data_IF_775174064514
#
_entry.id   IF_775174064514
#
_cell.length_a   1.000
_cell.length_b   1.000
_cell.length_c   1.000
_cell.angle_alpha   90.00
_cell.angle_beta   90.00
_cell.angle_gamma   90.00
#
_symmetry.space_group_name_H-M   'P 1'
#
loop_
_entity.id
_entity.type
_entity.pdbx_description
1 polymer ?
#
# COMPACT_ATOMS: atom_id res chain seq x y z
N UNK A 1 -9.14 6.67 -3.47
CA UNK A 1 -8.94 5.33 -2.50
C UNK A 1 -8.28 5.56 -1.00
N UNK A 2 -8.58 5.00 0.06
CA UNK A 2 -7.90 5.16 1.24
C UNK A 2 -8.58 5.25 2.21
N UNK A 3 -8.00 5.04 3.77
CA UNK A 3 -8.71 4.94 4.48
C UNK A 3 -9.66 5.83 4.82
N UNK A 4 -10.91 5.95 5.07
CA UNK A 4 -11.95 7.19 4.57
C UNK A 4 -12.17 7.56 6.41
N UNK A 5 -12.26 7.27 6.99
CA UNK A 5 -12.73 8.30 8.77
C UNK A 5 -11.50 7.39 10.02
N UNK A 6 -10.93 8.04 10.78
CA UNK A 6 -9.98 8.01 11.31
C UNK A 6 -8.54 7.08 11.52
N UNK A 7 -7.97 6.45 12.26
CA UNK A 7 -6.88 5.88 12.35
C UNK A 7 -7.57 3.97 11.85
N UNK A 8 -7.36 3.75 10.75
CA UNK A 8 -7.74 2.18 10.07
C UNK A 8 -5.91 1.62 10.05
N UNK A 9 -6.20 0.38 10.26
CA UNK A 9 -5.00 -0.04 10.69
C UNK A 9 -5.28 -1.82 9.83
N UNK A 10 -4.06 -2.34 9.70
CA UNK A 10 -4.05 -3.64 8.82
C UNK A 10 -5.03 -4.07 7.63
N UNK A 11 -5.40 -2.57 7.04
CA UNK A 11 -6.06 -2.90 5.83
C UNK A 11 -5.45 -3.18 4.49
N UNK A 12 -5.72 -4.29 3.84
CA UNK A 12 -4.65 -4.64 2.56
C UNK A 12 -5.55 -4.04 1.67
N UNK A 13 -4.94 -3.19 0.34
CA UNK A 13 -5.74 -3.17 -0.86
C UNK A 13 -4.56 -4.21 -1.92
N UNK A 14 -5.01 -5.29 -2.20
CA UNK A 14 -4.77 -6.43 -3.12
C UNK A 14 -4.86 -6.37 -4.66
N UNK A 15 -4.22 -6.13 -5.76
CA UNK A 15 -4.42 -6.16 -7.31
C UNK A 15 -5.28 -5.15 -6.98
N UNK A 16 -5.17 -4.04 -6.99
CA UNK A 16 -6.14 -2.60 -6.98
C UNK A 16 -5.89 -1.93 -8.10
N UNK A 17 -6.99 -2.12 -9.14
CA UNK A 17 -6.67 -1.68 -10.61
C UNK A 17 -7.58 0.39 -10.28
N UNK A 18 -7.36 0.97 -10.61
CA UNK A 18 -8.16 2.45 -10.45
C UNK A 18 -7.40 3.57 -11.15
N UNK A 19 -7.94 4.82 -12.18
CA UNK A 19 -7.62 5.78 -12.66
C UNK A 19 -7.55 7.01 -11.02
N UNK A 20 -7.82 6.40 -10.02
CA UNK A 20 -7.61 7.19 -9.01
C UNK A 20 -6.62 7.14 -8.18
N UNK A 21 -6.43 7.82 -6.84
CA UNK A 21 -5.15 7.93 -5.70
C UNK A 21 -5.79 7.09 -5.09
N UNK A 22 -4.60 6.23 -4.73
CA UNK A 22 -4.63 5.61 -2.89
C UNK A 22 -3.97 6.46 -1.85
N UNK A 23 -4.47 7.16 -0.85
CA UNK A 23 -3.36 7.94 -0.25
C UNK A 23 -3.50 7.56 1.29
N UNK A 24 -2.83 7.05 1.75
CA UNK A 24 -2.18 6.77 3.26
C UNK A 24 -1.40 7.67 3.43
N UNK A 25 -2.01 8.90 4.32
CA UNK A 25 -1.14 10.11 4.49
C UNK A 25 -1.84 11.11 6.28
N UNK A 26 -0.93 11.52 6.56
CA UNK A 26 -0.99 12.42 7.45
C UNK A 26 -2.75 13.86 6.54
N UNK A 27 -3.88 13.64 6.78
CA UNK A 27 -4.42 14.59 6.35
C UNK A 27 -4.75 15.72 7.02
N UNK A 28 -4.22 15.83 8.54
CA UNK A 28 -4.37 17.17 9.41
C UNK A 28 -5.50 17.47 9.35
N UNK A 29 -5.91 18.71 9.06
CA UNK A 29 -7.56 19.60 9.14
C UNK A 29 -8.28 19.24 8.01
N UNK A 30 -7.80 18.49 6.33
CA UNK A 30 -8.90 18.36 5.64
C UNK A 30 -10.10 17.28 6.09
N UNK A 31 -11.11 18.03 5.56
CA UNK A 31 -12.59 17.62 5.62
C UNK A 31 -13.35 17.74 7.08
N UNK A 32 -13.07 16.86 8.21
CA UNK A 32 -13.66 17.00 9.51
C UNK A 32 -12.23 17.04 10.66
N UNK A 33 -10.93 17.19 9.67
CA UNK A 33 -9.63 16.73 10.68
C UNK A 33 -8.93 15.86 11.17
N UNK A 34 -8.66 14.56 11.03
CA UNK A 34 -8.20 13.42 11.11
C UNK A 34 -6.91 13.29 11.18
N UNK A 35 -6.16 14.00 11.21
CA UNK A 35 -4.25 13.70 11.12
C UNK A 35 -4.66 12.53 10.11
N UNK A 36 -3.44 11.68 10.88
CA UNK A 36 -3.02 9.78 10.10
C UNK A 36 -4.35 9.59 9.28
N UNK A 37 -4.33 8.94 8.47
CA UNK A 37 -5.49 8.37 8.10
C UNK A 37 -4.97 6.53 8.03
N UNK A 38 -4.09 6.35 8.90
CA UNK A 38 -4.01 5.05 9.04
C UNK A 38 -2.42 4.49 8.96
N UNK A 39 -2.31 3.10 9.56
CA UNK A 39 -0.99 2.55 9.93
C UNK A 39 -1.16 1.38 9.08
N UNK A 40 0.00 0.41 9.74
CA UNK A 40 0.24 -0.80 9.12
C UNK A 40 -1.10 -1.71 7.91
N UNK A 41 -1.25 -0.09 6.82
CA UNK A 41 -1.68 -0.54 5.97
C UNK A 41 -0.67 -1.26 4.60
N UNK A 42 -1.35 -2.22 3.47
CA UNK A 42 -0.83 -2.88 2.85
C UNK A 42 -0.97 -2.83 1.47
N UNK A 43 -0.33 -2.20 0.56
CA UNK A 43 -0.86 -2.13 -1.00
C UNK A 43 -0.19 -2.79 -1.71
N UNK A 44 -0.58 -4.00 -2.30
CA UNK A 44 0.06 -4.96 -2.99
C UNK A 44 0.01 -4.80 -4.59
N UNK A 45 0.78 -4.77 -5.56
CA UNK A 45 0.52 -4.88 -6.94
C UNK A 45 -0.48 -4.36 -7.67
N UNK A 46 -0.97 -2.83 -7.03
CA UNK A 46 -1.64 -1.57 -7.16
C UNK A 46 -1.78 -1.41 -8.47
N UNK A 47 -2.45 -1.05 -9.63
CA UNK A 47 -2.43 0.12 -10.60
C UNK A 47 -3.24 1.56 -10.15
N UNK A 48 -2.50 2.55 -10.12
CA UNK A 48 -3.27 3.98 -9.37
C UNK A 48 -2.42 4.51 -10.24
N UNK A 49 -3.01 6.25 -10.63
CA UNK A 49 -2.71 7.46 -11.44
C UNK A 49 -1.61 7.96 -10.56
N UNK A 50 -2.01 7.60 -8.96
CA UNK A 50 -0.76 8.33 -7.81
C UNK A 50 -1.37 7.77 -6.62
N UNK A 51 0.07 7.40 -5.57
CA UNK A 51 0.03 7.37 -4.40
C UNK A 51 0.86 8.30 -3.38
N UNK A 52 0.63 8.54 -2.60
CA UNK A 52 0.65 9.21 -1.12
C UNK A 52 0.81 8.05 0.06
N UNK A 53 2.08 7.34 0.30
CA UNK A 53 2.21 6.55 1.14
C UNK A 53 2.97 6.64 2.59
N UNK A 54 2.46 7.20 3.75
CA UNK A 54 3.16 8.25 4.80
C UNK A 54 3.37 7.09 5.74
N UNK A 55 4.06 6.96 7.00
CA UNK A 55 4.32 6.62 8.03
C UNK A 55 3.75 7.41 9.41
N UNK A 56 3.10 7.38 9.78
CA UNK A 56 3.06 7.98 11.51
C UNK A 56 4.00 8.06 12.05
N UNK A 57 4.85 9.57 12.67
CA UNK A 57 5.58 9.64 13.34
C UNK A 57 6.12 8.62 14.35
N UNK A 58 5.01 7.86 15.64
CA UNK A 58 5.17 7.45 16.53
C UNK A 58 4.78 5.95 16.60
N UNK A 59 4.14 5.20 15.42
CA UNK A 59 4.44 3.80 15.13
C UNK A 59 3.50 3.06 13.97
N UNK A 60 4.77 2.36 13.74
CA UNK A 60 4.17 1.21 12.59
C UNK A 60 4.85 1.31 11.60
N UNK A 61 4.83 0.78 10.09
CA UNK A 61 4.88 0.82 8.95
C UNK A 61 3.73 0.87 7.64
N UNK A 62 3.35 1.70 7.11
CA UNK A 62 2.63 1.45 5.65
C UNK A 62 3.34 0.82 4.75
N UNK A 63 3.27 0.15 4.20
CA UNK A 63 3.63 -0.85 2.93
C UNK A 63 2.94 -0.62 1.19
N UNK A 64 3.82 -0.75 0.30
CA UNK A 64 3.59 -0.52 -1.04
C UNK A 64 4.50 -1.13 -1.73
N UNK A 65 4.08 -2.66 -2.26
CA UNK A 65 4.86 -3.52 -2.91
C UNK A 65 4.39 -3.48 -4.32
N UNK A 66 5.44 -3.18 -5.15
CA UNK A 66 5.06 -3.32 -6.45
C UNK A 66 3.58 -2.61 -7.63
N UNK A 67 3.50 -1.11 -6.18
CA UNK A 67 1.98 -0.16 -6.77
C UNK A 67 3.28 0.32 -8.11
N UNK A 68 2.42 0.53 -9.27
CA UNK A 68 2.09 1.31 -10.72
C UNK A 68 1.18 2.63 -10.50
N UNK A 69 2.36 3.70 -10.84
CA UNK A 69 1.99 4.38 -10.41
C UNK A 69 2.79 6.01 -10.33
N UNK A 70 2.28 6.93 -10.42
CA UNK A 70 3.03 8.42 -9.79
C UNK A 70 3.18 7.97 -7.99
N UNK A 71 4.46 7.60 -7.72
CA UNK A 71 4.76 8.22 -6.11
C UNK A 71 4.44 9.86 -5.70
N UNK A 72 3.87 10.07 -4.78
CA UNK A 72 3.84 11.54 -4.33
C UNK A 72 4.05 11.81 -2.55
N UNK A 73 4.62 12.63 -2.83
CA UNK A 73 4.64 13.10 -0.81
C UNK A 73 3.71 12.91 -0.11
N UNK A 74 2.88 13.20 -0.86
CA UNK A 74 1.36 13.29 -0.14
C UNK A 74 1.01 14.77 0.24
N UNK A 75 0.04 15.11 1.31
CA UNK A 75 -0.42 16.42 1.64
C UNK A 75 0.30 17.30 2.48
N UNK A 76 1.07 16.96 3.50
CA UNK A 76 2.25 17.01 4.46
C UNK A 76 3.58 16.66 3.83
N UNK A 77 4.62 17.24 3.22
CA UNK A 77 5.79 16.80 2.81
C UNK A 77 7.18 16.37 3.68
N UNK A 78 6.81 16.69 5.01
CA UNK A 78 7.62 16.89 5.72
C UNK A 78 7.25 15.55 6.60
N UNK A 79 6.27 14.70 6.21
CA UNK A 79 5.76 13.69 6.84
C UNK A 79 6.95 12.23 6.70
N UNK A 80 7.31 11.31 7.52
CA UNK A 80 7.88 10.28 6.95
C UNK A 80 7.07 9.70 5.92
N UNK A 81 8.32 8.75 4.81
CA UNK A 81 7.20 8.40 3.70
C UNK A 81 7.47 6.66 4.34
N UNK A 82 5.78 6.12 3.63
CA UNK A 82 5.85 4.37 3.99
C UNK A 82 7.58 3.35 2.82
N UNK A 83 7.54 2.49 3.10
CA UNK A 83 7.80 1.43 2.94
C UNK A 83 7.83 0.86 1.28
N UNK A 84 8.35 1.61 0.45
CA UNK A 84 8.05 1.15 -0.84
C UNK A 84 9.33 0.12 -1.75
N UNK A 85 8.61 -1.05 -2.07
CA UNK A 85 9.16 -2.11 -2.77
C UNK A 85 8.61 -2.19 -4.03
N UNK A 86 9.78 -2.50 -5.16
CA UNK A 86 9.27 -2.87 -6.67
C UNK A 86 8.33 -1.86 -7.29
N UNK A 87 8.18 -0.63 -7.05
CA UNK A 87 7.12 0.14 -7.48
C UNK A 87 7.77 0.22 -8.79
N UNK A 88 6.39 0.60 -9.25
CA UNK A 88 6.74 0.88 -11.15
C UNK A 88 6.78 -0.74 -12.09
N UNK A 89 7.81 -1.94 -11.37
CA UNK A 89 8.55 -3.03 -12.14
C UNK A 89 7.14 -3.74 -12.47
N UNK A 90 7.52 -4.65 -13.63
CA UNK A 90 6.37 -5.17 -14.87
C UNK A 90 6.11 -6.48 -14.49
N UNK A 91 7.44 -7.00 -13.43
CA UNK A 91 6.84 -8.36 -13.20
C UNK A 91 6.82 -8.76 -11.14
N UNK A 92 5.76 -7.98 -10.93
CA UNK A 92 6.09 -8.57 -9.14
C UNK A 92 5.22 -9.93 -9.10
N UNK A 93 6.35 -10.75 -8.29
CA UNK A 93 6.14 -12.13 -7.87
C UNK A 93 6.42 -11.91 -6.53
N UNK A 94 5.44 -12.48 -5.50
CA UNK A 94 4.15 -13.03 -6.22
C UNK A 94 3.25 -11.30 -6.18
N UNK A 95 2.45 -12.22 -7.09
CA UNK A 95 1.25 -10.68 -7.46
C UNK A 95 0.17 -10.53 -6.57
N UNK A 96 0.28 -11.16 -5.46
CA UNK A 96 -0.70 -11.05 -4.48
C UNK A 96 -0.16 -11.56 -2.83
N UNK A 97 -0.66 -10.89 -2.07
CA UNK A 97 -0.10 -10.92 -0.61
C UNK A 97 -0.63 -12.74 -0.11
N UNK A 98 -1.68 -12.98 -0.61
CA UNK A 98 -2.64 -14.43 -0.20
C UNK A 98 -1.72 -15.34 -1.37
N UNK A 99 -0.98 -15.04 -2.41
CA UNK A 99 -0.21 -16.07 -2.80
C UNK A 99 1.29 -16.06 -2.26
N UNK A 100 1.91 -15.01 -1.83
CA UNK A 100 2.94 -14.89 -0.99
C UNK A 100 2.68 -15.69 0.31
N UNK A 101 1.97 -15.92 1.00
CA UNK A 101 0.94 -16.44 1.68
C UNK A 101 0.70 -18.00 2.25
N UNK A 102 0.54 -18.54 0.55
CA UNK A 102 0.10 -19.70 0.20
C UNK A 102 1.43 -20.74 -0.03
N UNK A 103 2.56 -19.92 -0.71
CA UNK A 103 3.44 -20.49 -0.81
C UNK A 103 4.52 -20.71 0.37
N UNK A 104 4.05 -19.44 1.28
CA UNK A 104 5.21 -19.77 3.02
C UNK A 104 4.56 -20.65 3.52
N UNK A 105 3.57 -21.02 3.15
CA UNK A 105 2.41 -22.24 4.11
C UNK A 105 2.46 -23.25 3.49
N UNK A 106 3.14 -23.54 2.06
CA UNK A 106 3.43 -24.93 1.04
C UNK A 106 4.71 -25.08 1.33
N UNK A 107 5.69 -24.74 1.82
CA UNK A 107 7.06 -25.08 1.61
C UNK A 107 7.35 -26.50 1.36
N UNK A 108 7.85 -26.49 -0.35
CA UNK A 108 7.98 -28.04 -0.57
C UNK A 108 6.68 -28.24 -2.01
N UNK A 109 5.76 -27.53 -2.30
CA UNK A 109 4.97 -27.99 -3.57
C UNK A 109 5.21 -27.01 -4.43
N UNK A 110 4.62 -27.73 -5.82
CA UNK A 110 5.34 -27.00 -6.86
C UNK A 110 4.08 -25.77 -7.11
N UNK A 111 4.83 -24.26 -6.91
CA UNK A 111 3.71 -23.49 -6.97
C UNK A 111 3.71 -22.99 -8.04
N UNK A 112 4.19 -23.45 -9.82
CA UNK A 112 3.74 -22.97 -10.91
C UNK A 112 2.68 -22.64 -11.41
N UNK A 113 1.58 -23.17 -10.95
CA UNK A 113 0.07 -22.86 -10.95
C UNK A 113 0.00 -21.35 -10.61
N UNK A 114 0.77 -20.80 -9.61
CA UNK A 114 0.48 -19.36 -9.73
C UNK A 114 1.22 -17.98 -9.90
N UNK A 115 2.15 -18.62 -10.98
CA UNK A 115 2.87 -17.84 -11.68
C UNK A 115 2.19 -17.34 -13.14
N UNK A 116 0.76 -17.62 -13.17
CA UNK A 116 -0.32 -17.17 -14.08
C UNK A 116 -0.77 -15.78 -14.55
#
# INVERSE_FOLDING_TARGET
IGPHHRWAVGTLYDNIITDGEINVQDRGQMGSGHGWAGVTQVLWNCRVRRAAIQNPWVSGNNYSIGTKGEKVPGHFKDRPEGIWEGQNEINIFPRSLYVAQLMARQKGADLRILTK
#
